data_IF_696538384772
#
_entry.id   IF_696538384772
#
_cell.length_a   1.000
_cell.length_b   1.000
_cell.length_c   1.000
_cell.angle_alpha   90.00
_cell.angle_beta   90.00
_cell.angle_gamma   90.00
#
_symmetry.space_group_name_H-M   'P 1'
#
loop_
_entity.id
_entity.type
_entity.pdbx_description
1 polymer ?
#
# COMPACT_ATOMS: atom_id res chain seq x y z
N UNK A 1 19.59 -11.73 23.05
CA UNK A 1 18.10 -11.38 22.73
C UNK A 1 17.96 -9.60 22.77
N UNK A 2 17.63 -9.10 21.91
CA UNK A 2 17.79 -7.66 21.71
C UNK A 2 16.47 -7.11 22.63
N UNK A 3 16.89 -6.14 23.46
CA UNK A 3 16.39 -5.22 24.30
C UNK A 3 15.88 -3.91 24.17
N UNK A 4 14.59 -3.78 23.64
CA UNK A 4 13.88 -2.30 23.16
C UNK A 4 13.63 -1.45 24.06
N UNK A 5 14.22 -0.09 24.59
CA UNK A 5 14.12 0.55 25.55
C UNK A 5 13.66 1.76 25.08
N UNK A 6 13.05 1.99 23.71
CA UNK A 6 12.35 2.81 23.57
C UNK A 6 11.48 2.89 22.62
N UNK A 7 10.07 3.92 21.85
CA UNK A 7 9.58 3.50 20.60
C UNK A 7 10.55 4.28 19.56
N UNK A 8 11.65 4.66 19.57
CA UNK A 8 12.19 5.11 18.09
C UNK A 8 13.15 4.27 18.05
N UNK A 9 14.03 3.38 18.75
CA UNK A 9 14.44 1.97 18.82
C UNK A 9 13.49 1.30 17.86
N UNK A 10 12.87 0.47 18.38
CA UNK A 10 11.59 0.08 18.15
C UNK A 10 10.95 0.37 16.23
N UNK A 11 10.65 1.95 16.42
CA UNK A 11 10.67 2.07 15.28
C UNK A 11 11.55 1.99 13.96
N UNK A 12 12.77 2.33 14.39
CA UNK A 12 14.03 1.86 13.38
C UNK A 12 13.89 0.32 13.14
N UNK A 13 13.51 -0.98 14.09
CA UNK A 13 13.60 -2.11 13.73
C UNK A 13 12.85 -1.99 12.58
N UNK A 14 11.44 -1.91 12.81
CA UNK A 14 10.46 -1.75 11.82
C UNK A 14 10.51 -1.11 10.28
N UNK A 15 11.64 0.11 10.69
CA UNK A 15 11.60 0.54 8.91
C UNK A 15 12.94 -0.42 8.38
N UNK A 16 13.73 -1.05 9.19
CA UNK A 16 15.28 -1.59 8.81
C UNK A 16 14.27 -3.15 8.35
N UNK A 17 13.44 -3.63 8.49
CA UNK A 17 12.55 -4.67 8.56
C UNK A 17 12.89 -4.78 7.04
N UNK A 18 13.52 -5.78 6.18
CA UNK A 18 12.96 -7.01 4.69
C UNK A 18 13.12 -8.35 4.76
N UNK A 19 13.03 -8.71 3.73
CA UNK A 19 12.91 -10.27 3.51
C UNK A 19 13.88 -10.75 4.18
N UNK A 20 15.29 -10.78 4.25
CA UNK A 20 16.35 -11.28 4.79
C UNK A 20 16.38 -11.35 6.76
N UNK A 21 15.66 -9.92 7.04
CA UNK A 21 15.68 -9.90 8.41
C UNK A 21 13.93 -10.21 8.99
N UNK A 22 13.19 -10.69 8.00
CA UNK A 22 11.78 -10.22 8.24
C UNK A 22 11.24 -11.26 9.60
N UNK A 23 12.28 -12.14 10.50
CA UNK A 23 11.62 -11.93 11.78
C UNK A 23 12.48 -11.61 12.82
N UNK A 24 11.88 -11.11 13.83
CA UNK A 24 13.02 -10.61 14.85
C UNK A 24 12.33 -10.69 16.40
N UNK A 25 13.50 -11.20 17.55
CA UNK A 25 12.86 -11.35 18.61
C UNK A 25 13.33 -10.44 19.07
N UNK A 26 12.57 -9.58 20.22
CA UNK A 26 12.49 -8.66 21.18
C UNK A 26 11.88 -8.24 22.51
N UNK A 27 12.52 -8.06 23.89
CA UNK A 27 12.00 -7.58 25.20
C UNK A 27 11.98 -6.25 25.49
N UNK A 28 10.76 -5.91 25.79
CA UNK A 28 10.87 -4.97 26.73
C UNK A 28 10.68 -5.08 28.22
N UNK A 29 11.84 -4.61 28.52
CA UNK A 29 11.24 -4.44 30.32
C UNK A 29 10.33 -4.29 31.19
N UNK A 30 9.90 -5.08 31.80
CA UNK A 30 8.26 -5.18 32.60
C UNK A 30 7.10 -5.48 32.17
N UNK A 31 7.43 -5.68 30.45
CA UNK A 31 6.79 -5.99 29.85
C UNK A 31 6.34 -7.58 29.02
N UNK A 32 8.12 -8.18 28.91
CA UNK A 32 8.34 -9.62 28.09
C UNK A 32 8.52 -9.31 27.00
N UNK A 33 8.39 -10.59 26.38
CA UNK A 33 9.04 -10.95 24.91
C UNK A 33 8.13 -10.94 23.97
N UNK A 34 8.40 -10.37 22.66
CA UNK A 34 7.63 -9.63 21.32
C UNK A 34 8.28 -10.84 20.42
N UNK A 35 7.57 -10.60 19.17
CA UNK A 35 8.23 -11.37 18.11
C UNK A 35 7.54 -10.40 17.40
N UNK A 36 8.59 -9.73 16.23
CA UNK A 36 8.40 -8.99 15.38
C UNK A 36 7.85 -9.84 13.64
N UNK A 37 7.45 -9.77 12.87
CA UNK A 37 7.27 -10.43 11.61
C UNK A 37 6.82 -9.67 10.31
N UNK A 38 7.66 -9.43 9.43
CA UNK A 38 7.41 -8.75 8.23
C UNK A 38 5.84 -9.13 7.68
N UNK A 39 5.09 -8.74 7.42
CA UNK A 39 4.08 -9.25 6.49
C UNK A 39 4.22 -8.33 4.94
N UNK A 40 4.80 -9.16 4.19
CA UNK A 40 5.02 -8.59 3.14
C UNK A 40 3.56 -8.59 2.49
N UNK A 41 3.29 -7.34 1.64
CA UNK A 41 2.20 -7.71 1.06
C UNK A 41 3.05 -8.34 -0.39
N UNK A 42 2.71 -9.49 -1.36
CA UNK A 42 3.43 -9.58 -2.51
C UNK A 42 3.39 -8.71 -3.49
N UNK A 43 2.04 -7.90 -2.77
CA UNK A 43 1.59 -6.89 -4.12
C UNK A 43 2.00 -5.29 -4.56
N UNK A 44 2.75 -5.27 -5.20
CA UNK A 44 3.45 -3.90 -5.39
C UNK A 44 1.72 -2.75 -4.96
N UNK A 45 2.67 -1.50 -4.31
CA UNK A 45 1.55 -0.90 -3.57
C UNK A 45 1.02 -0.10 -4.39
N UNK A 46 -0.07 0.57 -4.36
CA UNK A 46 -0.60 1.71 -5.64
C UNK A 46 0.34 2.74 -5.19
N UNK A 47 0.65 3.43 -4.40
CA UNK A 47 2.21 4.12 -3.53
C UNK A 47 3.33 4.10 -4.50
N UNK A 48 4.20 3.12 -4.41
CA UNK A 48 5.26 2.67 -5.30
C UNK A 48 4.69 2.81 -6.84
N UNK A 49 3.91 2.26 -7.74
CA UNK A 49 3.24 2.65 -8.77
C UNK A 49 2.84 3.94 -9.24
N UNK A 50 2.75 4.80 -8.28
CA UNK A 50 2.57 6.20 -8.65
C UNK A 50 3.40 7.24 -8.48
N UNK A 51 4.58 6.36 -7.69
CA UNK A 51 5.90 7.23 -7.34
C UNK A 51 7.02 6.82 -8.95
N UNK A 52 6.44 5.43 -9.33
CA UNK A 52 7.19 5.02 -10.62
C UNK A 52 6.70 5.86 -12.04
N UNK A 53 5.25 6.01 -11.80
CA UNK A 53 4.83 6.67 -13.03
C UNK A 53 3.69 7.82 -12.60
N UNK A 54 4.63 9.10 -12.49
CA UNK A 54 3.36 10.46 -11.99
C UNK A 54 2.62 10.75 -12.75
N UNK A 55 2.02 10.05 -14.20
CA UNK A 55 0.72 10.30 -14.81
C UNK A 55 -0.44 9.50 -14.26
N UNK A 56 -0.15 8.82 -13.29
CA UNK A 56 -0.84 7.40 -12.82
C UNK A 56 -1.74 8.56 -11.62
N UNK A 57 -0.84 9.36 -10.79
CA UNK A 57 -1.18 10.33 -10.03
C UNK A 57 -2.61 11.36 -10.18
N UNK A 58 -1.86 11.58 -11.38
CA UNK A 58 -2.72 12.59 -12.54
C UNK A 58 -3.95 11.93 -12.70
N UNK A 59 -4.04 10.58 -13.08
CA UNK A 59 -5.37 10.41 -13.29
C UNK A 59 -6.11 9.74 -12.13
N UNK A 60 -5.73 9.60 -10.92
CA UNK A 60 -6.48 9.04 -10.25
C UNK A 60 -6.97 10.34 -9.34
N UNK A 61 -6.23 11.76 -9.29
CA UNK A 61 -6.90 12.80 -8.80
C UNK A 61 -8.09 13.19 -9.53
N UNK A 62 -8.18 12.99 -11.10
CA UNK A 62 -8.97 13.54 -11.72
C UNK A 62 -10.41 12.55 -11.95
N UNK A 63 -9.99 11.52 -11.90
CA UNK A 63 -10.97 10.39 -11.68
C UNK A 63 -11.78 10.52 -10.27
N UNK A 64 -11.38 10.96 -9.25
CA UNK A 64 -11.52 11.43 -7.84
C UNK A 64 -12.66 12.81 -8.11
N UNK A 65 -11.97 13.63 -8.72
CA UNK A 65 -13.05 14.99 -8.73
C UNK A 65 -13.91 14.86 -9.83
N UNK A 66 -14.08 13.82 -10.82
CA UNK A 66 -15.03 13.70 -11.42
C UNK A 66 -16.37 12.91 -10.62
N UNK A 67 -16.13 11.73 -10.29
CA UNK A 67 -16.40 11.23 -9.17
C UNK A 67 -17.16 12.23 -8.24
N UNK A 68 -16.59 12.82 -7.55
CA UNK A 68 -17.06 13.93 -6.46
C UNK A 68 -18.25 14.96 -7.15
N UNK A 69 -18.22 15.21 -8.51
CA UNK A 69 -19.14 16.05 -9.58
C UNK A 69 -20.05 15.07 -9.84
N UNK A 70 -20.50 13.24 -9.90
CA UNK A 70 -21.24 13.17 -9.91
C UNK A 70 -21.32 12.39 -12.08
N UNK A 71 -19.77 12.51 -12.14
CA UNK A 71 -19.72 12.40 -13.64
C UNK A 71 -18.99 11.28 -13.98
N UNK A 72 -19.76 9.85 -13.16
CA UNK A 72 -19.06 8.68 -12.86
C UNK A 72 -20.46 8.05 -13.95
N UNK A 73 -20.15 6.84 -14.31
CA UNK A 73 -20.42 6.14 -15.11
C UNK A 73 -20.76 4.37 -15.22
N UNK A 74 -21.90 3.85 -14.86
CA UNK A 74 -22.52 2.94 -14.31
C UNK A 74 -22.37 1.69 -15.19
N UNK A 75 -21.67 0.80 -14.78
CA UNK A 75 -21.46 -0.69 -15.68
C UNK A 75 -22.45 -1.01 -17.12
N UNK A 76 -23.75 -0.50 -16.19
CA UNK A 76 -24.55 -0.85 -17.43
C UNK A 76 -24.22 0.45 -18.35
N UNK A 77 -24.20 1.42 -18.31
CA UNK A 77 -24.05 2.74 -19.34
C UNK A 77 -22.69 2.28 -19.72
N UNK A 78 -21.36 2.00 -19.65
CA UNK A 78 -20.03 1.43 -20.23
C UNK A 78 -20.41 0.55 -21.52
N UNK A 79 -20.89 -0.36 -20.68
CA UNK A 79 -21.25 -1.60 -21.57
C UNK A 79 -22.14 -1.35 -22.71
N UNK A 80 -23.36 -0.59 -23.00
CA UNK A 80 -24.00 0.40 -23.94
C UNK A 80 -23.33 1.18 -24.59
N UNK A 81 -22.41 1.71 -24.19
CA UNK A 81 -21.33 3.09 -24.82
C UNK A 81 -20.25 2.59 -25.86
N UNK A 82 -19.90 0.79 -25.92
CA UNK A 82 -19.25 0.05 -26.15
C UNK A 82 -19.98 -0.38 -27.35
N UNK A 83 -19.35 -0.68 -28.50
CA UNK A 83 -19.75 -1.42 -29.71
C UNK A 83 -18.91 -2.04 -30.48
N UNK A 84 -19.42 -2.98 -31.48
CA UNK A 84 -18.83 -4.20 -31.67
C UNK A 84 -16.82 -3.51 -32.40
N UNK A 85 -16.89 -2.05 -33.08
CA UNK A 85 -15.45 -1.93 -33.13
C UNK A 85 -14.83 -1.47 -32.22
N UNK A 86 -15.05 -1.02 -30.97
CA UNK A 86 -14.53 -0.94 -30.20
C UNK A 86 -13.42 -1.87 -29.60
N UNK A 87 -13.37 -3.67 -30.11
CA UNK A 87 -12.85 -4.24 -29.32
C UNK A 87 -12.40 -5.23 -30.92
N UNK A 88 -12.31 -4.39 -32.70
CA UNK A 88 -11.42 -4.76 -33.62
C UNK A 88 -10.55 -4.23 -33.75
#
# INVERSE_FOLDING_TARGET
MNKVLSSEELMKYIHEMNRENSVMQFSIPGKGQFTLVLQEEENQSIEEDVIKNPQLEMMFKESEEQYKKGLGMTTSELLKSLTEKDFI
#
